data_IF_541624867117
#
_entry.id   IF_541624867117
#
_cell.length_a   1.000
_cell.length_b   1.000
_cell.length_c   1.000
_cell.angle_alpha   90.00
_cell.angle_beta   90.00
_cell.angle_gamma   90.00
#
_symmetry.space_group_name_H-M   'P 1'
#
loop_
_entity.id
_entity.type
_entity.pdbx_description
1 polymer ?
#
# COMPACT_ATOMS: atom_id res chain seq x y z
N UNK A 1 22.43 -45.38 6.25
CA UNK A 1 21.71 -44.57 7.32
C UNK A 1 20.94 -43.51 6.20
N UNK A 2 19.87 -43.28 6.49
CA UNK A 2 18.54 -42.31 6.03
C UNK A 2 18.89 -40.92 7.07
N UNK A 3 19.28 -39.62 6.38
CA UNK A 3 19.68 -38.64 6.75
C UNK A 3 18.38 -38.09 7.54
N UNK A 4 18.56 -37.11 8.88
CA UNK A 4 17.28 -37.09 9.57
C UNK A 4 16.95 -35.15 8.80
N UNK A 5 15.80 -35.34 8.51
CA UNK A 5 15.31 -34.06 7.83
C UNK A 5 15.66 -32.79 9.22
N UNK A 6 16.03 -31.89 8.44
CA UNK A 6 16.29 -30.08 9.50
C UNK A 6 15.51 -29.80 9.91
N UNK A 7 15.17 -29.44 11.13
CA UNK A 7 13.72 -28.78 12.06
C UNK A 7 13.18 -27.78 11.21
N UNK A 8 11.95 -27.69 11.04
CA UNK A 8 11.32 -26.73 10.35
C UNK A 8 11.74 -25.32 11.26
N UNK A 9 11.19 -24.23 10.97
CA UNK A 9 11.30 -22.83 12.25
C UNK A 9 10.31 -23.02 12.89
N UNK A 10 10.22 -22.61 13.53
CA UNK A 10 8.92 -22.14 14.60
C UNK A 10 7.94 -21.96 14.00
N UNK A 11 6.60 -22.30 13.56
CA UNK A 11 5.72 -21.34 13.04
C UNK A 11 5.05 -20.33 14.51
N UNK A 12 5.53 -19.21 13.76
CA UNK A 12 4.67 -17.48 14.76
C UNK A 12 2.97 -18.08 13.99
N UNK A 13 2.56 -18.11 15.23
CA UNK A 13 0.78 -18.32 14.55
C UNK A 13 0.32 -16.53 14.57
N UNK A 14 -0.25 -16.48 13.32
CA UNK A 14 -1.05 -15.15 12.45
C UNK A 14 -1.24 -15.03 13.77
N UNK A 15 -0.67 -13.33 14.14
CA UNK A 15 -1.19 -12.11 14.74
C UNK A 15 -2.78 -11.91 15.18
N UNK A 16 -3.39 -12.24 16.44
CA UNK A 16 -4.25 -12.34 16.65
C UNK A 16 -5.47 -10.94 16.26
N UNK A 17 -6.52 -11.30 15.67
CA UNK A 17 -7.25 -10.60 15.09
C UNK A 17 -7.64 -9.06 15.92
N UNK A 18 -7.02 -8.82 17.44
CA UNK A 18 -7.22 -7.60 18.14
C UNK A 18 -6.20 -6.36 16.79
N UNK A 19 -4.40 -7.20 16.86
CA UNK A 19 -3.54 -6.39 16.65
C UNK A 19 -2.64 -5.89 14.80
N UNK A 20 -4.20 -6.35 14.32
CA UNK A 20 -3.58 -5.61 13.02
C UNK A 20 -3.53 -4.13 12.62
N UNK A 21 -2.19 -3.95 12.34
CA UNK A 21 -1.96 -2.52 11.79
C UNK A 21 -3.09 -1.58 11.12
N UNK A 22 -3.39 -0.26 11.39
CA UNK A 22 -4.48 0.12 10.33
C UNK A 22 -3.15 1.14 10.00
N UNK A 23 -3.62 1.91 8.16
CA UNK A 23 -2.87 2.54 7.58
C UNK A 23 -2.42 3.77 8.50
N UNK A 24 -1.34 4.32 8.84
CA UNK A 24 -1.01 5.56 9.76
C UNK A 24 -1.15 6.56 8.99
N UNK A 25 -0.18 7.80 9.90
CA UNK A 25 -0.24 9.30 9.13
C UNK A 25 0.56 9.44 7.57
N UNK A 26 1.66 8.72 7.62
CA UNK A 26 2.14 8.97 6.62
C UNK A 26 2.04 7.86 5.38
N UNK A 27 1.00 6.89 5.48
CA UNK A 27 0.54 6.53 4.04
C UNK A 27 -0.98 7.01 4.28
N UNK A 28 -1.75 8.14 4.76
CA UNK A 28 -2.80 9.17 4.47
C UNK A 28 -2.41 9.82 3.69
N UNK A 29 -1.02 10.69 4.47
CA UNK A 29 -0.80 11.93 3.58
C UNK A 29 -0.10 11.38 2.32
N UNK A 30 0.32 10.46 2.06
CA UNK A 30 0.55 9.89 0.68
C UNK A 30 -0.58 10.01 0.02
N UNK A 31 -1.51 9.08 0.17
CA UNK A 31 -2.48 8.99 -1.01
C UNK A 31 -3.02 10.30 -0.87
N UNK A 32 -3.45 11.39 0.38
CA UNK A 32 -4.32 12.98 -0.61
C UNK A 32 -2.91 13.65 -1.17
N UNK A 33 -1.87 13.03 -1.16
CA UNK A 33 -1.15 13.91 -1.80
C UNK A 33 -1.44 13.35 -3.34
N UNK A 34 -1.35 12.21 -3.43
CA UNK A 34 -1.30 11.57 -5.13
C UNK A 34 -2.53 12.11 -5.94
N UNK A 35 -3.63 11.71 -4.57
CA UNK A 35 -4.72 11.78 -4.90
C UNK A 35 -5.47 12.98 -4.46
N UNK A 36 -5.71 13.84 -4.67
CA UNK A 36 -6.15 15.09 -3.98
C UNK A 36 -7.68 15.32 -4.06
N UNK A 37 -8.27 16.09 -3.10
CA UNK A 37 -9.67 16.15 -2.78
C UNK A 37 -10.45 16.60 -4.11
N UNK A 38 -11.48 16.08 -4.25
CA UNK A 38 -12.85 16.15 -5.41
C UNK A 38 -13.78 16.06 -4.92
N UNK A 39 -14.52 17.30 -4.63
CA UNK A 39 -16.25 17.33 -4.00
C UNK A 39 -17.00 16.40 -4.88
N UNK A 40 -16.72 16.49 -6.17
CA UNK A 40 -17.41 15.97 -7.48
C UNK A 40 -17.14 14.86 -8.22
N UNK A 41 -17.84 13.72 -8.86
CA UNK A 41 -16.87 13.19 -9.66
C UNK A 41 -16.08 13.95 -10.82
N UNK A 42 -14.91 12.79 -11.05
CA UNK A 42 -14.18 12.83 -12.03
C UNK A 42 -13.44 11.93 -12.30
N UNK A 43 -12.91 11.68 -13.95
CA UNK A 43 -12.30 10.62 -14.37
C UNK A 43 -10.85 10.56 -14.07
N UNK A 44 -10.51 9.36 -12.94
CA UNK A 44 -9.14 8.71 -12.53
C UNK A 44 -8.28 8.24 -13.46
N UNK A 45 -6.70 8.68 -13.58
CA UNK A 45 -6.26 8.91 -14.83
C UNK A 45 -5.48 7.18 -15.62
N UNK A 46 -6.79 6.55 -14.20
CA UNK A 46 -6.62 4.78 -14.61
C UNK A 46 -8.25 4.88 -15.39
N UNK A 47 -8.90 5.70 -15.80
CA UNK A 47 -10.06 5.47 -16.45
C UNK A 47 -11.25 5.19 -15.85
N UNK A 48 -11.08 5.37 -14.25
CA UNK A 48 -12.26 4.72 -13.60
C UNK A 48 -13.08 6.17 -13.17
N UNK A 49 -14.36 6.07 -12.99
CA UNK A 49 -15.04 7.28 -11.91
C UNK A 49 -14.36 7.04 -10.56
N UNK A 50 -14.06 8.35 -10.39
CA UNK A 50 -13.87 8.71 -8.52
C UNK A 50 -14.55 9.92 -8.03
N UNK A 51 -14.09 9.99 -6.88
CA UNK A 51 -14.75 11.06 -6.07
C UNK A 51 -13.71 11.23 -5.00
N UNK A 52 -13.75 12.46 -3.81
CA UNK A 52 -13.01 11.75 -2.73
C UNK A 52 -11.35 12.43 -2.72
N UNK A 53 -10.85 11.34 -2.45
CA UNK A 53 -8.92 11.47 -2.78
C UNK A 53 -9.16 10.05 -3.67
N UNK A 54 -9.92 9.48 -4.59
CA UNK A 54 -9.69 8.81 -5.52
C UNK A 54 -10.50 7.33 -5.37
N UNK A 55 -11.46 7.50 -4.45
CA UNK A 55 -12.50 6.74 -3.99
C UNK A 55 -13.45 6.09 -5.45
N UNK A 56 -13.46 5.05 -6.01
CA UNK A 56 -13.58 4.42 -6.87
C UNK A 56 -15.55 4.43 -6.84
N UNK A 57 -15.79 5.42 -7.52
CA UNK A 57 -17.01 5.47 -7.40
C UNK A 57 -18.56 4.86 -8.27
N UNK A 58 -19.30 4.46 -6.93
CA UNK A 58 -20.28 2.93 -7.95
C UNK A 58 -21.66 4.11 -8.68
N UNK A 59 -22.75 3.64 -9.23
CA UNK A 59 -23.41 4.31 -9.55
C UNK A 59 -24.26 4.77 -8.41
N UNK A 60 -24.41 3.63 -7.23
CA UNK A 60 -25.54 4.11 -6.29
C UNK A 60 -24.52 5.02 -5.06
N UNK A 61 -23.25 5.72 -5.60
CA UNK A 61 -22.62 6.74 -4.60
C UNK A 61 -23.01 7.88 -4.52
N UNK A 62 -23.16 8.48 -3.57
CA UNK A 62 -22.96 10.35 -3.44
C UNK A 62 -22.47 10.75 -4.54
N UNK A 63 -23.13 11.60 -5.36
CA UNK A 63 -22.58 12.77 -6.86
C UNK A 63 -22.01 14.13 -6.06
N UNK A 64 -21.81 14.11 -4.75
CA UNK A 64 -21.19 15.47 -4.60
C UNK A 64 -21.09 14.64 -2.80
N UNK A 65 -19.56 15.30 -2.46
CA UNK A 65 -18.79 14.46 -0.95
C UNK A 65 -18.41 16.08 -0.69
N UNK A 66 -18.80 16.14 1.01
CA UNK A 66 -17.90 16.77 1.72
C UNK A 66 -16.12 16.45 1.77
N UNK A 67 -15.39 17.12 2.43
CA UNK A 67 -14.26 16.82 2.92
C UNK A 67 -14.10 16.06 3.76
N UNK A 68 -14.97 16.09 4.54
CA UNK A 68 -15.38 14.75 6.28
C UNK A 68 -15.72 13.23 5.22
N UNK A 69 -16.81 13.57 4.09
CA UNK A 69 -17.30 12.01 3.62
C UNK A 69 -16.32 11.88 3.06
N UNK A 70 -15.50 12.05 2.26
CA UNK A 70 -13.86 11.70 1.83
C UNK A 70 -13.27 11.43 2.57
N UNK A 71 -13.19 12.18 3.86
CA UNK A 71 -12.03 10.78 4.81
C UNK A 71 -12.90 9.81 5.06
N UNK A 72 -14.20 9.63 5.23
CA UNK A 72 -14.75 8.29 5.72
C UNK A 72 -14.50 7.40 4.40
N UNK A 73 -14.80 7.69 3.27
CA UNK A 73 -14.53 6.80 2.25
C UNK A 73 -12.98 6.28 2.10
N UNK A 74 -12.41 7.17 1.92
CA UNK A 74 -10.64 7.28 2.35
C UNK A 74 -10.42 6.00 3.18
N UNK A 75 -10.91 6.37 4.77
CA UNK A 75 -10.83 5.06 5.54
C UNK A 75 -11.29 3.51 5.17
N UNK A 76 -12.69 3.68 4.81
CA UNK A 76 -13.42 2.69 4.45
C UNK A 76 -12.89 1.77 3.40
N UNK A 77 -12.07 2.43 2.29
CA UNK A 77 -10.56 1.63 1.41
C UNK A 77 -9.89 1.31 2.00
N UNK A 78 -9.13 2.28 3.38
CA UNK A 78 -7.71 1.73 3.53
C UNK A 78 -8.21 0.36 4.56
N UNK A 79 -9.27 0.14 4.83
CA UNK A 79 -9.64 -0.58 5.88
C UNK A 79 -9.66 -1.74 5.31
N UNK A 80 -10.13 -1.38 3.96
CA UNK A 80 -10.27 -3.09 2.95
C UNK A 80 -8.96 -3.34 2.97
N UNK A 81 -8.19 -2.72 2.59
CA UNK A 81 -6.51 -2.86 2.11
C UNK A 81 -5.90 -3.44 3.52
N UNK A 82 -6.34 -2.92 4.34
CA UNK A 82 -5.32 -3.44 5.80
C UNK A 82 -5.67 -4.84 6.39
N UNK A 83 -7.41 -5.20 6.03
CA UNK A 83 -8.01 -6.81 6.10
C UNK A 83 -7.02 -7.54 4.87
N UNK A 84 -7.11 -7.08 3.87
CA UNK A 84 -6.43 -8.12 2.96
C UNK A 84 -4.40 -8.01 3.30
N UNK A 85 -3.93 -7.14 3.44
CA UNK A 85 -2.64 -7.39 3.84
C UNK A 85 -2.79 -7.82 4.80
N UNK A 86 -3.33 -7.82 6.30
CA UNK A 86 -3.17 -8.68 7.60
C UNK A 86 -3.78 -9.99 7.09
N UNK A 87 -4.36 -11.04 6.03
CA UNK A 87 -4.63 -11.67 5.84
C UNK A 87 -3.02 -12.25 4.84
N UNK A 88 -2.50 -12.06 4.26
CA UNK A 88 -1.50 -12.08 3.04
C UNK A 88 -0.56 -12.07 3.65
N UNK A 89 0.15 -11.34 4.49
CA UNK A 89 1.71 -10.60 4.83
C UNK A 89 1.93 -11.81 6.25
N UNK A 90 2.75 -12.66 6.12
CA UNK A 90 2.82 -13.68 7.29
C UNK A 90 3.95 -13.20 8.56
N UNK A 91 4.34 -12.02 7.90
CA UNK A 91 5.33 -11.42 8.92
C UNK A 91 4.92 -10.35 9.75
N UNK A 92 5.58 -9.66 10.29
CA UNK A 92 4.97 -8.15 10.79
C UNK A 92 6.00 -6.89 10.23
N UNK A 93 5.38 -6.34 9.49
CA UNK A 93 6.20 -4.61 8.89
C UNK A 93 5.60 -3.78 10.07
N UNK A 94 7.00 -3.35 10.05
CA UNK A 94 6.92 -1.35 10.82
C UNK A 94 5.81 -0.87 10.10
N UNK A 95 4.83 0.05 10.69
CA UNK A 95 4.06 1.25 10.60
C UNK A 95 4.39 1.69 9.35
N UNK A 96 5.57 2.81 8.94
CA UNK A 96 6.25 3.08 7.52
C UNK A 96 5.79 1.94 6.87
N UNK A 97 6.24 0.84 6.66
CA UNK A 97 6.91 -0.21 6.04
C UNK A 97 5.23 -0.25 5.61
N UNK A 98 4.06 -0.80 6.26
CA UNK A 98 2.65 -0.72 5.99
C UNK A 98 1.90 0.20 5.54
N UNK A 99 2.47 1.53 5.81
CA UNK A 99 1.74 2.89 5.26
C UNK A 99 2.41 3.02 3.89
N UNK A 100 3.40 2.74 3.32
CA UNK A 100 3.84 2.67 1.72
C UNK A 100 3.24 1.18 1.52
N UNK A 101 3.19 0.34 1.62
CA UNK A 101 2.59 -0.53 0.84
C UNK A 101 0.65 -0.43 0.68
N UNK A 102 0.10 -0.06 1.66
CA UNK A 102 -1.44 0.37 2.05
C UNK A 102 -1.23 1.77 0.83
N UNK A 103 -0.79 2.55 0.47
CA UNK A 103 -0.38 3.80 -0.30
C UNK A 103 -0.54 3.06 -2.31
N UNK A 104 0.65 2.38 -2.13
CA UNK A 104 0.67 1.24 -3.30
C UNK A 104 -0.45 0.70 -3.85
N UNK A 105 -1.27 -0.35 -2.83
CA UNK A 105 -2.34 -1.03 -3.00
C UNK A 105 -3.39 -0.10 -3.18
N UNK A 106 -3.49 0.79 -2.76
CA UNK A 106 -4.57 2.34 -2.42
C UNK A 106 -4.78 2.66 -4.36
N UNK A 107 -3.41 2.56 -5.10
CA UNK A 107 -3.34 3.19 -6.42
C UNK A 107 -3.48 2.45 -7.18
N UNK A 108 -2.41 0.76 -7.11
CA UNK A 108 -2.29 0.04 -8.11
C UNK A 108 -3.47 -1.41 -7.91
N UNK A 109 -4.24 -1.29 -7.25
CA UNK A 109 -5.23 -2.64 -6.38
C UNK A 109 -4.24 -3.68 -6.51
N UNK A 110 -5.27 -4.51 -5.55
CA UNK A 110 -4.82 -5.83 -4.87
C UNK A 110 -4.29 -6.38 -5.66
N UNK A 111 -4.35 -7.07 -6.31
CA UNK A 111 -4.48 -8.14 -7.77
C UNK A 111 -2.86 -7.80 -8.59
N UNK A 112 -2.64 -6.41 -8.41
CA UNK A 112 -1.53 -6.20 -9.18
C UNK A 112 -0.29 -6.43 -8.37
N UNK A 113 -0.53 -5.94 -7.01
CA UNK A 113 0.16 -6.47 -5.94
C UNK A 113 0.59 -8.16 -5.60
N UNK A 114 -0.72 -8.59 -5.41
CA UNK A 114 -0.87 -10.33 -5.82
C UNK A 114 0.49 -10.72 -6.57
N UNK A 115 0.11 -10.29 -7.63
CA UNK A 115 0.97 -11.04 -8.91
C UNK A 115 2.56 -10.53 -8.58
N UNK A 116 2.60 -9.95 -8.06
CA UNK A 116 4.19 -9.13 -7.95
C UNK A 116 5.08 -9.86 -6.98
N UNK A 117 6.63 -9.63 -7.44
CA UNK A 117 7.91 -9.93 -6.73
C UNK A 117 7.92 -9.32 -5.36
N UNK A 118 7.33 -8.20 -5.66
CA UNK A 118 7.38 -7.14 -4.61
C UNK A 118 6.79 -8.28 -3.03
N UNK A 119 5.52 -8.28 -3.28
CA UNK A 119 4.84 -9.12 -2.23
C UNK A 119 5.50 -10.26 -1.92
N UNK A 120 5.55 -11.30 -3.02
CA UNK A 120 7.07 -12.54 -2.66
C UNK A 120 8.20 -12.04 -1.79
N UNK A 121 9.11 -10.86 -1.91
CA UNK A 121 10.03 -10.64 -0.97
C UNK A 121 9.66 -9.73 0.29
N UNK A 122 8.50 -9.04 0.32
CA UNK A 122 7.73 -8.80 1.45
C UNK A 122 7.67 -9.92 2.29
N UNK A 123 6.84 -11.17 1.92
CA UNK A 123 6.88 -12.08 2.60
C UNK A 123 7.75 -13.06 2.81
N UNK A 124 8.85 -13.30 2.43
CA UNK A 124 9.89 -13.77 2.76
C UNK A 124 10.67 -13.01 3.30
N UNK A 125 10.40 -12.05 4.30
CA UNK A 125 11.54 -10.87 4.36
C UNK A 125 12.74 -10.69 4.30
N UNK A 126 12.74 -10.51 2.83
CA UNK A 126 13.91 -9.57 1.97
C UNK A 126 12.93 -8.35 1.58
N UNK A 127 13.76 -8.09 2.60
CA UNK A 127 13.08 -6.24 2.29
C UNK A 127 14.25 -5.45 1.66
N UNK A 128 15.44 -6.20 1.54
CA UNK A 128 16.30 -5.22 0.41
C UNK A 128 15.58 -5.90 -1.35
N UNK A 129 15.35 -6.79 -1.26
CA UNK A 129 14.89 -7.14 -2.97
C UNK A 129 13.54 -6.45 -3.04
N UNK A 130 12.51 -6.67 -1.46
CA UNK A 130 11.82 -5.81 -1.70
C UNK A 130 11.40 -4.70 -2.64
N UNK A 131 12.38 -3.87 -1.72
CA UNK A 131 12.65 -2.29 -1.74
C UNK A 131 12.93 -2.19 -3.47
N UNK A 132 14.06 -3.28 -4.04
CA UNK A 132 14.65 -3.00 -6.17
C UNK A 132 13.22 -3.47 -6.42
N UNK A 133 12.33 -3.79 -6.11
CA UNK A 133 10.75 -3.92 -6.95
C UNK A 133 9.90 -2.77 -7.26
N UNK A 134 9.75 -1.69 -6.29
CA UNK A 134 9.11 -0.69 -6.11
C UNK A 134 8.97 -0.02 -7.70
N UNK A 135 10.22 0.52 -8.52
CA UNK A 135 9.87 1.22 -9.56
C UNK A 135 9.45 -0.13 -10.81
N UNK A 136 9.02 -1.20 -10.25
CA UNK A 136 8.05 -2.10 -11.63
C UNK A 136 7.09 -1.61 -11.83
N UNK A 137 6.22 -1.06 -10.59
CA UNK A 137 5.24 -0.33 -10.63
C UNK A 137 4.55 1.00 -10.91
N UNK A 138 5.95 1.41 -11.58
CA UNK A 138 6.02 2.55 -12.70
C UNK A 138 6.35 2.08 -14.03
N UNK A 139 5.65 1.02 -14.52
CA UNK A 139 5.92 0.54 -15.71
C UNK A 139 5.15 1.13 -16.81
N UNK A 140 5.67 1.47 -18.09
CA UNK A 140 4.93 2.17 -18.97
C UNK A 140 3.92 1.87 -19.23
N UNK A 141 3.44 0.89 -19.48
CA UNK A 141 1.98 0.24 -19.36
C UNK A 141 0.77 0.93 -18.65
N UNK A 142 1.03 1.60 -17.82
CA UNK A 142 0.20 2.35 -16.92
C UNK A 142 0.93 4.20 -16.41
N UNK A 143 2.23 4.36 -17.51
CA UNK A 143 2.06 5.77 -17.19
C UNK A 143 1.68 6.78 -17.92
N UNK A 144 0.43 6.81 -18.03
CA UNK A 144 -0.33 7.37 -18.86
C UNK A 144 -0.86 8.88 -17.88
N UNK A 145 -0.23 8.62 -16.60
CA UNK A 145 -0.28 10.39 -16.14
C UNK A 145 0.38 11.27 -16.63
N UNK A 146 -0.19 12.88 -16.94
CA UNK A 146 0.46 13.61 -17.84
C UNK A 146 1.82 13.89 -16.17
N UNK A 147 3.12 14.39 -16.88
CA UNK A 147 4.02 14.98 -15.31
C UNK A 147 4.48 13.68 -14.46
N UNK A 148 4.49 12.47 -15.09
CA UNK A 148 5.18 11.62 -14.63
C UNK A 148 5.21 11.48 -12.92
N UNK A 149 3.98 11.87 -12.02
CA UNK A 149 3.35 11.55 -11.03
C UNK A 149 3.20 10.23 -10.57
N UNK A 150 2.97 9.16 -11.03
CA UNK A 150 3.22 7.63 -11.07
C UNK A 150 4.29 7.33 -10.27
N UNK A 151 5.72 7.75 -11.30
CA UNK A 151 7.24 8.06 -10.73
C UNK A 151 7.26 8.32 -8.93
N UNK A 152 6.47 10.11 -8.77
CA UNK A 152 7.36 9.91 -7.91
C UNK A 152 6.62 9.77 -6.97
N UNK A 153 5.15 8.95 -6.64
CA UNK A 153 4.58 8.45 -5.67
C UNK A 153 5.15 7.54 -5.71
N UNK A 154 5.69 6.37 -6.38
CA UNK A 154 6.20 5.18 -6.90
C UNK A 154 7.77 5.67 -5.75
N UNK A 155 8.32 6.97 -5.92
CA UNK A 155 9.81 7.14 -5.14
C UNK A 155 9.37 7.85 -3.85
N UNK A 156 8.38 7.94 -3.12
CA UNK A 156 7.88 8.34 -2.10
C UNK A 156 7.57 7.36 -1.38
N UNK A 157 7.01 6.31 -2.12
CA UNK A 157 6.55 5.13 -1.41
C UNK A 157 7.93 4.20 -1.08
N UNK A 158 8.55 4.26 -2.41
CA UNK A 158 9.67 3.91 -1.33
C UNK A 158 10.60 4.00 -0.40
N UNK A 159 10.79 5.22 -0.45
CA UNK A 159 11.49 6.12 0.58
C UNK A 159 10.51 5.60 1.70
N UNK A 160 9.44 5.56 2.19
CA UNK A 160 9.03 5.86 3.22
C UNK A 160 9.10 4.18 3.49
N UNK A 161 9.47 3.34 2.68
CA UNK A 161 9.48 1.89 2.98
C UNK A 161 10.49 1.34 3.52
N UNK A 162 11.27 2.12 2.64
CA UNK A 162 13.48 2.12 3.06
C UNK A 162 13.55 2.49 4.58
N UNK A 163 13.08 4.02 4.93
CA UNK A 163 12.60 4.63 6.22
C UNK A 163 12.48 3.10 7.37
N UNK A 164 11.46 3.09 6.86
CA UNK A 164 11.11 1.91 8.10
C UNK A 164 11.99 0.72 8.80
N UNK A 165 13.53 0.08 7.93
CA UNK A 165 14.80 -0.44 8.63
C UNK A 165 15.48 0.27 8.67
N UNK A 166 15.83 1.83 8.27
CA UNK A 166 16.65 2.51 8.66
C UNK A 166 16.68 3.28 9.59
N UNK A 167 17.20 2.59 10.80
CA UNK A 167 16.97 3.85 11.92
C UNK A 167 18.41 4.85 11.95
N UNK A 168 17.67 5.47 12.00
CA UNK A 168 18.61 6.89 12.58
C UNK A 168 19.19 6.81 13.05
N UNK A 169 20.95 6.44 12.80
CA UNK A 169 21.69 6.66 14.12
C UNK A 169 21.42 7.68 14.65
N UNK A 170 21.57 7.19 15.88
CA UNK A 170 21.45 8.09 16.99
C UNK A 170 22.45 9.12 16.84
N UNK A 171 22.03 11.13 16.71
CA UNK A 171 22.78 11.53 16.78
C UNK A 171 23.22 11.52 18.18
N UNK A 172 24.88 11.31 17.75
CA UNK A 172 25.67 11.99 18.95
C UNK A 172 26.18 13.19 19.23
#
# INVERSE_FOLDING_TARGET
>A
TVPTPAPHPPHHPPAGAGDRPVIGPHGLELIRHYDPFSPRPYRHWRGYPAIGYGHRLRPSDAQIVTRTQAELLLAQDCHLIGIYLGATTPITLPQRAWDAICSLLYDVGLLAYERSRLRTHINAGDHRAAYDEWPRFDDRAFNTHPGGLTRRRRHSEKGLYQSAYITPDAAA
#
